data_IF_167639512643
#
_entry.id   IF_167639512643
#
_cell.length_a   1.000
_cell.length_b   1.000
_cell.length_c   1.000
_cell.angle_alpha   90.00
_cell.angle_beta   90.00
_cell.angle_gamma   90.00
#
_symmetry.space_group_name_H-M   'P 1'
#
loop_
_entity.id
_entity.type
_entity.pdbx_description
1 polymer ?
#
# COMPACT_ATOMS: atom_id res chain seq x y z
N UNK A 1 18.69 -0.75 9.07
CA UNK A 1 18.36 -1.79 10.65
C UNK A 1 16.71 -1.92 9.46
N UNK A 2 16.06 -2.87 9.13
CA UNK A 2 15.17 -3.02 9.17
C UNK A 2 13.67 -2.91 10.13
N UNK A 3 13.49 -1.38 10.13
CA UNK A 3 12.15 -1.70 11.11
C UNK A 3 10.99 -2.80 10.70
N UNK A 4 10.79 -3.49 11.87
CA UNK A 4 9.94 -4.24 11.63
C UNK A 4 8.44 -3.35 11.63
N UNK A 5 7.39 -3.48 10.64
CA UNK A 5 6.27 -2.91 10.48
C UNK A 5 5.13 -3.51 11.38
N UNK A 6 5.14 -4.98 11.99
CA UNK A 6 4.42 -5.75 12.83
C UNK A 6 4.85 -4.78 14.10
N UNK A 7 5.58 -4.87 14.79
CA UNK A 7 6.25 -4.07 16.14
C UNK A 7 6.20 -2.48 16.28
N UNK A 8 5.89 -1.91 14.71
CA UNK A 8 5.61 -0.42 15.53
C UNK A 8 4.31 -0.23 14.85
N UNK A 9 3.43 -0.88 14.03
CA UNK A 9 1.81 -1.04 14.35
C UNK A 9 1.40 -1.48 15.59
N UNK A 10 1.99 -2.28 16.37
CA UNK A 10 1.77 -3.16 17.64
C UNK A 10 1.54 -2.01 18.92
N UNK A 11 2.45 -0.88 18.30
CA UNK A 11 2.49 0.35 19.48
C UNK A 11 1.24 0.72 19.95
N UNK A 12 0.72 1.62 18.57
CA UNK A 12 -0.71 1.99 18.96
C UNK A 12 -1.36 1.28 19.87
N UNK A 13 -1.67 0.02 20.01
CA UNK A 13 -2.43 -0.54 20.61
C UNK A 13 -1.78 -0.79 22.24
N UNK A 14 -0.39 -0.96 22.36
CA UNK A 14 0.58 -1.71 23.14
C UNK A 14 0.66 -0.14 24.40
N UNK A 15 0.55 1.17 23.72
CA UNK A 15 0.74 2.25 24.21
C UNK A 15 -0.47 2.74 24.34
N UNK A 16 -1.65 2.03 23.98
CA UNK A 16 -3.54 2.75 23.91
C UNK A 16 -3.79 4.18 23.40
N UNK A 17 -2.57 4.40 22.62
CA UNK A 17 -2.74 5.56 21.28
C UNK A 17 -4.51 5.48 20.46
N UNK A 18 -4.44 4.33 20.33
CA UNK A 18 -5.89 3.27 19.38
C UNK A 18 -6.86 2.83 19.91
N UNK A 19 -7.75 2.99 20.12
CA UNK A 19 -8.89 2.68 20.71
C UNK A 19 -10.38 2.35 19.97
N UNK A 20 -10.37 1.04 19.76
CA UNK A 20 -11.48 -0.09 18.88
C UNK A 20 -12.57 0.61 18.55
N UNK A 21 -13.10 1.15 20.07
CA UNK A 21 -14.34 1.48 20.41
C UNK A 21 -14.74 3.27 20.10
N UNK A 22 -13.82 4.33 19.56
CA UNK A 22 -13.56 5.15 18.84
C UNK A 22 -13.79 5.08 17.62
N UNK A 23 -15.08 5.61 17.06
CA UNK A 23 -15.67 5.53 15.41
C UNK A 23 -14.60 5.43 14.39
N UNK A 24 -13.67 7.27 14.58
CA UNK A 24 -12.84 7.81 13.98
C UNK A 24 -11.65 7.05 13.72
N UNK A 25 -11.37 5.96 14.84
CA UNK A 25 -9.99 5.67 15.33
C UNK A 25 -9.17 5.03 14.35
N UNK A 26 -10.39 4.10 13.35
CA UNK A 26 -10.42 2.89 12.35
C UNK A 26 -10.21 3.46 10.81
N UNK A 27 -10.67 4.39 10.51
CA UNK A 27 -10.66 5.43 9.67
C UNK A 27 -9.13 6.02 9.77
N UNK A 28 -9.18 6.80 10.42
CA UNK A 28 -8.02 7.25 10.81
C UNK A 28 -6.49 6.60 10.81
N UNK A 29 -6.83 5.38 11.38
CA UNK A 29 -5.81 4.76 10.95
C UNK A 29 -5.39 4.23 9.35
N UNK A 30 -6.21 4.08 8.94
CA UNK A 30 -5.70 3.36 7.72
C UNK A 30 -5.62 4.24 6.89
N UNK A 31 -6.39 5.52 6.77
CA UNK A 31 -6.02 6.61 6.07
C UNK A 31 -4.35 7.60 6.30
N UNK A 32 -3.88 7.12 7.86
CA UNK A 32 -2.24 7.64 8.07
C UNK A 32 -1.38 6.08 7.67
N UNK A 33 -1.68 4.93 8.04
CA UNK A 33 -1.03 4.04 7.57
C UNK A 33 -0.97 3.24 6.65
N UNK A 34 -2.24 3.05 5.97
CA UNK A 34 -2.19 2.80 4.71
C UNK A 34 -1.06 3.38 3.44
N UNK A 35 -1.10 4.73 3.26
CA UNK A 35 -0.06 5.31 2.23
C UNK A 35 1.64 4.90 2.90
N UNK A 36 1.54 4.92 4.27
CA UNK A 36 3.10 4.88 5.10
C UNK A 36 3.57 3.31 4.59
N UNK A 37 2.93 2.65 4.50
CA UNK A 37 2.89 0.67 5.15
C UNK A 37 3.51 0.71 3.25
N UNK A 38 2.43 1.70 2.29
CA UNK A 38 2.59 1.10 0.89
C UNK A 38 4.00 2.02 0.85
N UNK A 39 4.36 2.55 1.30
CA UNK A 39 6.10 3.65 1.03
C UNK A 39 7.07 2.27 0.92
N UNK A 40 6.99 2.14 2.03
CA UNK A 40 8.05 0.72 2.89
C UNK A 40 7.93 -0.49 2.38
N UNK A 41 7.03 -0.72 1.54
CA UNK A 41 6.73 -1.66 0.88
C UNK A 41 7.48 -1.52 -0.76
N UNK A 42 6.68 -0.22 -1.11
CA UNK A 42 7.57 0.09 -2.35
C UNK A 42 8.97 0.10 -2.44
N UNK A 43 9.15 0.55 -1.39
CA UNK A 43 11.33 0.67 -1.10
C UNK A 43 11.72 -0.91 -0.92
N UNK A 44 10.89 -1.52 -0.47
CA UNK A 44 11.36 -3.16 0.12
C UNK A 44 11.30 -3.41 -1.22
N UNK A 45 10.23 -3.64 -2.16
CA UNK A 45 10.15 -4.12 -3.30
C UNK A 45 11.16 -3.70 -4.78
N UNK A 46 11.56 -2.12 -4.52
CA UNK A 46 12.58 -1.90 -5.43
C UNK A 46 13.64 -2.53 -4.70
N UNK A 47 14.00 -2.04 -4.09
CA UNK A 47 15.26 -2.64 -3.09
C UNK A 47 15.46 -4.48 -4.06
N UNK A 48 14.76 -5.36 -3.47
CA UNK A 48 14.69 -6.29 -3.59
C UNK A 48 14.81 -6.86 -5.17
N UNK A 49 14.23 -5.74 -5.97
CA UNK A 49 14.17 -6.62 -7.53
C UNK A 49 15.56 -6.07 -8.24
N UNK A 50 16.04 -4.37 -7.84
CA UNK A 50 16.90 -3.78 -8.07
C UNK A 50 18.40 -4.95 -7.59
N UNK A 51 18.41 -5.31 -6.44
CA UNK A 51 19.68 -5.93 -6.00
C UNK A 51 20.54 -7.44 -7.26
N UNK A 52 21.86 -7.70 -7.36
CA UNK A 52 22.07 -8.70 -8.27
C UNK A 52 21.70 -10.07 -7.35
N UNK A 53 21.09 -11.05 -7.30
CA UNK A 53 20.87 -11.82 -7.31
C UNK A 53 22.39 -13.39 -7.53
N UNK A 54 23.03 -13.91 -6.44
CA UNK A 54 23.85 -14.79 -6.86
C UNK A 54 24.10 -15.73 -7.74
N UNK A 55 24.62 -16.08 -8.84
CA UNK A 55 25.03 -17.47 -9.77
C UNK A 55 25.03 -18.43 -9.02
N UNK A 56 23.66 -19.22 -9.84
CA UNK A 56 23.83 -20.57 -9.09
C UNK A 56 24.03 -21.25 -10.78
N UNK A 57 24.97 -22.25 -10.63
CA UNK A 57 25.23 -23.25 -11.83
C UNK A 57 24.38 -24.13 -12.84
N UNK A 58 23.93 -24.91 -11.40
CA UNK A 58 23.12 -25.79 -11.98
C UNK A 58 21.72 -25.26 -11.93
N UNK A 59 21.33 -23.92 -12.32
CA UNK A 59 19.87 -23.65 -12.91
C UNK A 59 19.72 -23.26 -14.06
N UNK A 60 18.66 -24.10 -15.15
CA UNK A 60 18.24 -23.38 -15.50
C UNK A 60 17.76 -21.96 -16.21
N UNK A 61 17.10 -21.45 -15.59
CA UNK A 61 16.67 -20.30 -15.09
C UNK A 61 17.73 -19.18 -14.88
N UNK A 62 17.93 -17.76 -15.72
CA UNK A 62 18.91 -17.26 -15.36
C UNK A 62 19.10 -16.44 -13.77
N UNK A 63 20.47 -16.64 -13.50
CA UNK A 63 21.07 -16.20 -12.44
C UNK A 63 21.88 -15.32 -12.35
N UNK A 64 22.55 -15.04 -11.25
CA UNK A 64 23.78 -13.63 -11.25
C UNK A 64 23.34 -12.62 -12.13
N UNK A 65 21.71 -12.30 -11.97
CA UNK A 65 21.10 -10.67 -12.47
C UNK A 65 20.59 -9.85 -11.39
N UNK A 66 20.14 -9.18 -11.80
CA UNK A 66 18.92 -8.07 -11.15
C UNK A 66 17.35 -8.21 -12.00
N UNK A 67 16.96 -9.01 -10.93
CA UNK A 67 15.34 -9.91 -11.03
C UNK A 67 15.00 -8.88 -12.28
N UNK A 68 14.77 -7.77 -11.87
CA UNK A 68 14.01 -6.65 -12.63
C UNK A 68 14.16 -6.58 -14.21
N UNK A 69 16.11 -6.62 -14.49
CA UNK A 69 15.84 -7.15 -16.11
C UNK A 69 15.32 -8.68 -17.02
N UNK A 70 14.87 -9.16 -16.04
CA UNK A 70 14.34 -10.42 -16.46
C UNK A 70 12.86 -10.24 -16.82
N UNK A 71 12.33 -9.17 -16.19
CA UNK A 71 11.15 -8.87 -16.44
C UNK A 71 11.12 -7.69 -16.82
N UNK A 72 12.09 -7.10 -17.43
CA UNK A 72 11.64 -5.88 -18.48
C UNK A 72 12.45 -6.34 -19.58
N UNK A 73 13.03 -7.43 -19.78
CA UNK A 73 13.73 -7.98 -21.18
C UNK A 73 13.76 -9.74 -21.00
N UNK A 74 12.36 -10.10 -20.77
CA UNK A 74 12.31 -11.83 -20.52
C UNK A 74 12.60 -12.38 -22.36
N UNK A 75 12.38 -11.77 -23.23
CA UNK A 75 13.05 -12.35 -24.60
C UNK A 75 14.48 -12.06 -24.74
N UNK A 76 15.65 -11.05 -23.90
CA UNK A 76 17.12 -11.46 -24.09
C UNK A 76 17.80 -12.51 -22.49
N UNK A 77 16.30 -13.51 -22.12
CA UNK A 77 17.01 -14.30 -20.80
C UNK A 77 16.26 -15.63 -21.25
N UNK A 78 15.78 -16.01 -22.46
CA UNK A 78 15.13 -16.71 -23.25
C UNK A 78 13.84 -17.04 -23.12
N UNK A 79 13.06 -15.71 -22.29
CA UNK A 79 11.74 -16.31 -22.15
C UNK A 79 10.99 -16.04 -23.42
N UNK A 80 9.57 -16.99 -23.02
CA UNK A 80 8.65 -16.94 -24.09
C UNK A 80 7.58 -16.03 -24.23
N UNK A 81 6.50 -15.72 -24.55
CA UNK A 81 5.45 -14.89 -24.71
C UNK A 81 4.19 -15.75 -24.37
N UNK A 82 3.72 -16.29 -23.12
CA UNK A 82 2.71 -17.12 -22.63
C UNK A 82 1.17 -16.24 -22.78
N UNK A 83 1.38 -15.07 -22.64
CA UNK A 83 -0.08 -14.40 -22.40
C UNK A 83 -1.01 -15.49 -23.54
N UNK A 84 -1.89 -15.08 -22.86
CA UNK A 84 -3.66 -15.48 -23.70
C UNK A 84 -3.92 -14.24 -24.04
N UNK A 85 -4.16 -13.77 -25.25
CA UNK A 85 -4.67 -12.74 -25.85
C UNK A 85 -6.02 -12.04 -25.48
N UNK A 86 -6.90 -11.92 -24.66
CA UNK A 86 -8.06 -11.45 -24.29
C UNK A 86 -8.72 -10.16 -25.59
N UNK A 87 -9.26 -10.32 -25.94
CA UNK A 87 -9.97 -8.70 -26.43
C UNK A 87 -9.92 -7.81 -25.16
N UNK A 88 -9.98 -6.75 -25.89
CA UNK A 88 -10.26 -5.39 -25.25
C UNK A 88 -11.68 -4.84 -24.55
N UNK A 89 -12.53 -5.30 -25.36
CA UNK A 89 -13.73 -4.69 -25.64
C UNK A 89 -14.84 -5.87 -25.21
N UNK A 90 -14.03 -7.56 -24.46
CA UNK A 90 -14.56 -8.54 -23.45
C UNK A 90 -14.13 -8.43 -22.14
N UNK A 91 -13.01 -7.44 -22.00
CA UNK A 91 -12.37 -6.88 -20.45
C UNK A 91 -13.32 -5.71 -19.91
N UNK A 92 -13.29 -5.29 -20.94
CA UNK A 92 -14.56 -3.68 -20.60
C UNK A 92 -15.87 -4.11 -20.20
N UNK A 93 -16.58 -5.03 -20.94
CA UNK A 93 -17.60 -5.70 -21.13
C UNK A 93 -17.88 -6.22 -19.17
N UNK A 94 -16.75 -6.80 -19.29
CA UNK A 94 -16.70 -7.84 -18.03
C UNK A 94 -16.43 -6.10 -17.09
N UNK A 95 -15.79 -5.34 -17.09
CA UNK A 95 -15.59 -4.73 -15.99
C UNK A 95 -17.10 -3.76 -15.59
N UNK A 96 -17.80 -3.21 -16.95
CA UNK A 96 -18.96 -2.65 -16.20
C UNK A 96 -20.06 -3.69 -16.06
N UNK A 97 -19.99 -5.07 -16.30
CA UNK A 97 -20.96 -6.05 -15.54
C UNK A 97 -20.69 -6.05 -14.16
N UNK A 98 -19.37 -5.90 -13.72
CA UNK A 98 -19.21 -6.24 -12.73
C UNK A 98 -19.29 -4.75 -11.47
N UNK A 99 -19.36 -3.59 -12.45
CA UNK A 99 -19.90 -2.18 -11.69
C UNK A 99 -21.22 -1.78 -11.90
N UNK A 100 -21.89 -2.88 -12.56
CA UNK A 100 -23.57 -3.08 -12.18
C UNK A 100 -23.98 -3.49 -11.00
N UNK A 101 -22.80 -5.01 -10.96
CA UNK A 101 -23.67 -5.76 -9.94
C UNK A 101 -23.22 -5.73 -8.57
N UNK A 102 -21.58 -5.25 -8.56
CA UNK A 102 -21.01 -5.51 -7.05
C UNK A 102 -20.77 -3.76 -6.74
N UNK A 103 -20.36 -3.35 -7.70
CA UNK A 103 -20.51 -1.30 -7.11
C UNK A 103 -19.16 -0.97 -7.97
N UNK A 104 -18.62 0.21 -7.90
CA UNK A 104 -17.81 0.59 -8.43
C UNK A 104 -16.12 -0.01 -8.07
N UNK A 105 -15.74 -0.24 -8.67
CA UNK A 105 -13.83 -0.29 -8.06
C UNK A 105 -13.43 0.63 -7.18
N UNK A 106 -13.68 1.87 -7.25
CA UNK A 106 -13.37 3.05 -6.43
C UNK A 106 -13.65 3.33 -4.95
N UNK A 107 -14.94 2.52 -5.08
CA UNK A 107 -16.20 2.07 -3.18
C UNK A 107 -15.28 1.22 -3.20
N UNK A 108 -14.60 0.25 -3.77
CA UNK A 108 -14.74 -1.14 -3.16
C UNK A 108 -13.05 -1.55 -2.99
N UNK A 109 -12.37 -0.69 -3.44
CA UNK A 109 -11.16 -0.30 -2.98
C UNK A 109 -10.28 0.82 -1.78
N UNK A 110 -11.60 0.89 -1.27
CA UNK A 110 -11.77 1.71 -0.47
C UNK A 110 -11.10 1.20 1.03
N UNK A 111 -10.52 1.82 2.13
CA UNK A 111 -10.65 1.26 3.36
C UNK A 111 -11.86 1.31 4.05
N UNK A 112 -11.93 0.24 4.96
CA UNK A 112 -13.73 0.43 5.48
C UNK A 112 -13.47 1.96 6.78
N UNK A 113 -14.56 2.93 6.71
CA UNK A 113 -14.99 3.69 7.07
C UNK A 113 -14.00 4.67 6.55
N UNK A 114 -13.13 4.97 5.77
CA UNK A 114 -12.33 5.94 4.82
C UNK A 114 -13.17 6.39 3.99
N UNK A 115 -14.23 6.89 4.28
CA UNK A 115 -15.51 7.35 3.08
C UNK A 115 -14.65 8.98 2.64
N UNK A 116 -15.60 9.60 1.28
CA UNK A 116 -15.07 10.23 1.01
C UNK A 116 -15.32 11.70 1.90
N UNK A 117 -16.14 11.99 2.55
CA UNK A 117 -15.97 12.58 3.49
C UNK A 117 -15.03 12.49 4.83
N UNK A 118 -15.21 11.67 5.22
CA UNK A 118 -13.95 11.20 6.07
C UNK A 118 -12.67 11.72 5.57
N UNK A 119 -11.72 11.53 4.33
CA UNK A 119 -10.80 11.95 3.65
C UNK A 119 -11.03 13.16 3.98
N UNK A 120 -11.76 14.00 3.07
CA UNK A 120 -11.60 15.42 3.47
C UNK A 120 -11.59 15.70 4.84
N UNK A 121 -12.04 15.48 5.58
CA UNK A 121 -11.92 15.69 6.93
C UNK A 121 -10.72 15.72 7.59
N UNK A 122 -9.91 14.60 7.52
CA UNK A 122 -9.19 14.22 7.53
C UNK A 122 -8.29 14.88 7.04
N UNK A 123 -7.77 15.00 5.75
CA UNK A 123 -7.35 16.45 5.22
C UNK A 123 -7.33 17.25 5.56
N UNK A 124 -8.38 17.81 6.12
CA UNK A 124 -8.48 19.28 6.70
C UNK A 124 -7.70 19.75 8.16
N UNK A 125 -7.80 18.52 8.96
CA UNK A 125 -7.64 18.28 10.19
C UNK A 125 -5.83 18.36 9.88
N UNK A 126 -5.33 17.43 9.03
CA UNK A 126 -4.00 17.41 8.70
C UNK A 126 -3.09 18.78 8.58
N UNK A 127 -3.84 19.35 7.37
CA UNK A 127 -3.27 21.20 6.71
C UNK A 127 -3.39 21.86 8.34
N UNK A 128 -4.43 21.22 9.02
CA UNK A 128 -4.42 22.41 10.36
C UNK A 128 -3.42 22.07 11.28
N UNK A 129 -2.84 20.86 11.50
CA UNK A 129 -1.38 21.08 12.28
C UNK A 129 -0.37 21.06 11.39
N UNK A 130 -0.43 21.29 10.41
CA UNK A 130 1.29 21.85 9.36
C UNK A 130 1.30 20.85 8.86
N UNK A 131 0.56 19.85 8.20
CA UNK A 131 1.12 18.77 7.29
C UNK A 131 2.57 18.22 7.80
N UNK A 132 2.36 17.26 8.65
CA UNK A 132 3.40 16.87 9.47
C UNK A 132 3.89 15.63 8.37
N UNK A 133 4.89 15.36 7.94
CA UNK A 133 5.44 14.25 6.93
C UNK A 133 5.11 12.97 7.69
N UNK A 134 4.12 12.20 7.11
CA UNK A 134 3.91 10.58 7.12
C UNK A 134 4.70 9.47 7.09
N UNK A 135 5.56 9.61 7.99
CA UNK A 135 6.56 8.34 7.73
C UNK A 135 6.55 7.27 8.89
N UNK A 136 6.90 6.16 8.86
CA UNK A 136 6.85 4.96 9.63
C UNK A 136 6.94 5.22 11.22
N UNK A 137 7.91 5.94 11.40
CA UNK A 137 8.55 6.28 12.54
C UNK A 137 7.36 7.12 13.48
N UNK A 138 7.25 8.00 12.91
CA UNK A 138 6.46 9.35 13.01
C UNK A 138 4.70 9.14 12.87
N UNK A 139 4.13 8.02 12.45
CA UNK A 139 3.17 8.00 11.80
C UNK A 139 2.06 7.43 13.41
N UNK A 140 2.51 7.11 14.60
CA UNK A 140 1.67 7.09 15.71
C UNK A 140 1.54 8.54 16.31
N UNK A 141 2.98 9.50 16.08
CA UNK A 141 2.34 10.64 16.81
C UNK A 141 1.47 11.76 16.17
N UNK A 142 1.61 11.59 14.68
CA UNK A 142 0.75 12.11 13.61
C UNK A 142 -0.70 11.71 13.92
N UNK A 143 -0.78 10.33 14.23
CA UNK A 143 -2.06 9.91 14.75
C UNK A 143 -2.79 10.64 15.78
N UNK A 144 -2.07 10.72 17.52
CA UNK A 144 -1.95 11.13 18.19
C UNK A 144 -2.40 12.77 17.86
N UNK A 145 -1.99 13.62 17.47
CA UNK A 145 -1.94 15.16 16.97
C UNK A 145 -3.55 15.30 16.34
N UNK A 146 -3.91 14.54 15.14
CA UNK A 146 -4.84 14.43 14.62
C UNK A 146 -5.77 13.72 15.61
N UNK A 147 -6.09 12.85 16.31
CA UNK A 147 -7.00 12.66 16.98
C UNK A 147 -7.84 13.25 18.12
N UNK A 148 -6.41 13.91 19.07
CA UNK A 148 -6.87 15.57 19.38
C UNK A 148 -7.50 16.22 19.02
N UNK A 149 -7.35 16.84 17.87
CA UNK A 149 -8.22 17.69 17.28
C UNK A 149 -9.53 17.34 17.04
N UNK A 150 -9.60 15.79 16.14
CA UNK A 150 -11.20 15.26 15.77
C UNK A 150 -11.81 15.36 17.09
N UNK A 151 -11.21 14.96 18.39
CA UNK A 151 -12.60 14.65 19.40
C UNK A 151 -12.29 16.49 19.99
N UNK A 152 -12.05 17.26 19.53
CA UNK A 152 -12.83 18.84 20.37
C UNK A 152 -13.39 19.35 19.34
#
# INVERSE_FOLDING_TARGET
MGLNLKLIILRGKENHIFDSNVAFHLPLFYWIFVPVIQHELNEFWHWWNTHRIRVQPDKNMPSGHVPAHILEHPLHMGGIDCRIQIPREAVDELREYLTDEVGSRDSDLRWPGVTVEFERMAEEVWVGIGSPRLLLESAWDVFAEMSAVIEN
#
